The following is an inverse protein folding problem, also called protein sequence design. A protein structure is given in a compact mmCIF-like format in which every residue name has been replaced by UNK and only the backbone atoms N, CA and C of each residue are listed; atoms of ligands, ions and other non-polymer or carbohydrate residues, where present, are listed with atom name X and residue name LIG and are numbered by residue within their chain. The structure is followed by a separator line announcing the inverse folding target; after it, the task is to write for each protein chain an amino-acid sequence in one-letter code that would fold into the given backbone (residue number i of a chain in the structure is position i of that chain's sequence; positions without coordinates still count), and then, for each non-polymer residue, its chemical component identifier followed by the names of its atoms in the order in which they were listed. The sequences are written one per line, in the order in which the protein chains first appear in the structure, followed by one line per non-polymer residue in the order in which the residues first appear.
data_IF_756283383929
#
_entry.id   IF_756283383929
#
_cell.length_a   1.000
_cell.length_b   1.000
_cell.length_c   1.000
_cell.angle_alpha   90.00
_cell.angle_beta   90.00
_cell.angle_gamma   90.00
#
_symmetry.space_group_name_H-M   'P 1'
#
loop_
_entity.id
_entity.type
_entity.pdbx_description
1 polymer ?
#
# COMPACT_ATOMS: atom_id res chain seq x y z
N UNK A 1 17.70 4.20 9.89
CA UNK A 1 16.43 3.68 8.98
C UNK A 1 16.56 1.68 8.92
N UNK A 2 15.95 1.12 9.25
CA UNK A 2 16.06 -0.51 9.92
C UNK A 2 15.64 -1.08 8.50
N UNK A 3 16.65 -1.98 7.76
CA UNK A 3 16.86 -2.84 6.80
C UNK A 3 14.74 -3.34 6.44
N UNK A 4 13.97 -3.67 7.74
CA UNK A 4 13.03 -4.01 8.05
C UNK A 4 11.95 -3.46 6.81
N UNK A 5 11.76 -2.02 6.58
CA UNK A 5 10.91 -1.59 5.95
C UNK A 5 10.39 -1.70 4.56
N UNK A 6 11.28 -2.24 3.75
CA UNK A 6 11.08 -2.43 2.77
C UNK A 6 9.96 -3.85 2.33
N UNK A 7 10.35 -5.34 3.47
CA UNK A 7 9.77 -6.14 3.38
C UNK A 7 8.36 -5.97 3.69
N UNK A 8 7.86 -4.58 5.44
CA UNK A 8 6.49 -4.33 5.47
C UNK A 8 5.74 -3.76 4.51
N UNK A 9 6.23 -2.93 3.06
CA UNK A 9 5.72 -2.26 2.26
C UNK A 9 5.32 -3.59 1.21
N UNK A 10 5.54 -4.90 0.68
CA UNK A 10 5.54 -5.69 0.18
C UNK A 10 4.20 -6.24 0.53
N UNK A 11 4.47 -7.09 1.87
CA UNK A 11 3.48 -7.59 3.08
C UNK A 11 1.96 -6.83 2.40
N UNK A 12 1.89 -5.23 2.93
CA UNK A 12 0.72 -4.35 2.95
C UNK A 12 0.13 -4.43 1.47
N UNK A 13 0.91 -4.47 0.52
CA UNK A 13 0.46 -4.39 -0.62
C UNK A 13 -0.17 -5.84 -1.28
N UNK A 14 0.76 -6.68 -0.67
CA UNK A 14 -0.78 -7.95 -0.88
C UNK A 14 -1.95 -8.05 -0.03
N UNK A 15 -1.48 -7.89 0.83
CA UNK A 15 -2.95 -7.60 2.14
C UNK A 15 -3.77 -6.67 1.46
N UNK A 16 -3.67 -5.71 1.22
CA UNK A 16 -4.57 -4.54 1.04
C UNK A 16 -5.29 -5.11 -0.39
N UNK A 17 -4.79 -5.36 -0.69
CA UNK A 17 -5.58 -6.05 -2.60
C UNK A 17 -6.14 -7.49 -2.15
N UNK A 18 -5.30 -8.37 -1.36
CA UNK A 18 -6.82 -9.61 -1.01
C UNK A 18 -7.40 -8.75 -0.02
N UNK A 19 -7.83 -8.29 0.84
CA UNK A 19 -8.77 -7.65 1.41
C UNK A 19 -9.74 -6.76 0.48
N UNK A 20 -9.43 -6.30 -0.47
CA UNK A 20 -10.72 -5.90 -1.47
C UNK A 20 -10.99 -6.87 -2.43
N UNK A 21 -10.18 -7.98 -2.45
CA UNK A 21 -10.68 -8.93 -3.27
C UNK A 21 -10.25 -8.78 -4.89
N UNK A 22 -9.52 -7.75 -5.05
CA UNK A 22 -8.96 -7.78 -6.51
C UNK A 22 -7.66 -8.87 -7.05
N UNK A 23 -7.79 -8.94 -8.02
CA UNK A 23 -6.25 -9.40 -9.19
C UNK A 23 -5.67 -8.56 -9.07
N UNK A 24 -4.00 -8.87 -9.28
CA UNK A 24 -3.10 -7.83 -9.40
C UNK A 24 -2.90 -6.87 -10.51
N UNK A 25 -4.43 -7.36 -11.49
CA UNK A 25 -4.49 -6.27 -12.91
C UNK A 25 -5.47 -5.22 -12.54
N UNK A 26 -6.52 -5.69 -11.49
CA UNK A 26 -7.51 -4.54 -10.82
C UNK A 26 -7.05 -4.13 -10.06
N UNK A 27 -6.17 -4.63 -9.29
CA UNK A 27 -5.28 -3.40 -8.10
C UNK A 27 -4.52 -2.55 -8.93
N UNK A 28 -3.75 -3.02 -9.73
CA UNK A 28 -3.31 -1.60 -10.95
C UNK A 28 -3.83 -0.91 -11.83
N UNK A 29 -5.13 -1.42 -12.23
CA UNK A 29 -6.13 -0.26 -12.84
C UNK A 29 -6.16 0.41 -11.93
N UNK A 30 -6.41 0.32 -10.29
CA UNK A 30 -6.59 1.69 -9.54
C UNK A 30 -5.86 2.43 -9.04
N UNK A 31 -4.40 2.00 -9.21
CA UNK A 31 -3.95 2.85 -9.05
C UNK A 31 -2.73 3.18 -10.16
N UNK A 32 -3.41 3.09 -11.22
CA UNK A 32 -3.03 3.77 -12.90
C UNK A 32 -1.84 3.52 -13.32
N UNK A 33 -1.35 2.39 -12.83
CA UNK A 33 0.31 1.45 -12.98
C UNK A 33 -0.25 0.48 -13.85
N UNK A 34 0.83 -0.72 -14.77
CA UNK A 34 0.90 -1.72 -15.18
C UNK A 34 0.51 -3.01 -13.90
N UNK A 35 0.31 -3.92 -14.53
CA UNK A 35 -0.01 -5.38 -13.87
C UNK A 35 1.28 -5.49 -13.42
N UNK A 36 2.75 -5.38 -14.21
CA UNK A 36 4.02 -5.89 -13.97
C UNK A 36 4.45 -5.28 -13.25
N UNK A 37 4.01 -3.79 -13.35
CA UNK A 37 4.43 -2.98 -11.46
C UNK A 37 4.16 -3.36 -10.44
N UNK A 38 2.81 -3.63 -10.27
CA UNK A 38 2.29 -4.69 -9.22
C UNK A 38 3.02 -5.63 -8.94
N UNK A 39 3.25 -7.20 -9.58
CA UNK A 39 3.90 -7.62 -9.72
C UNK A 39 5.55 -7.62 -9.40
N UNK A 40 6.27 -7.15 -9.88
CA UNK A 40 7.62 -6.07 -9.21
C UNK A 40 7.64 -5.81 -7.81
N UNK A 41 6.02 -5.10 -7.28
CA UNK A 41 6.43 -4.30 -5.94
C UNK A 41 5.85 -5.90 -4.54
N UNK A 42 5.08 -6.57 -5.53
CA UNK A 42 4.81 -7.77 -4.67
C UNK A 42 5.74 -9.00 -4.15
N UNK A 43 7.16 -9.24 -5.45
CA UNK A 43 7.79 -10.00 -5.15
C UNK A 43 9.11 -9.14 -4.94
N UNK A 44 8.57 -8.07 -4.31
CA UNK A 44 9.88 -7.23 -3.64
C UNK A 44 11.01 -6.89 -4.48
N UNK A 45 10.73 -6.86 -6.10
CA UNK A 45 11.98 -6.37 -6.97
C UNK A 45 11.82 -4.99 -7.05
N UNK A 46 10.64 -4.44 -6.95
CA UNK A 46 11.06 -2.71 -6.58
C UNK A 46 9.65 -2.07 -5.60
N UNK A 47 10.20 -1.25 -5.25
CA UNK A 47 9.05 -0.37 -4.73
C UNK A 47 8.29 0.62 -5.32
N UNK A 48 7.31 1.11 -4.18
CA UNK A 48 6.42 2.41 -5.14
C UNK A 48 6.98 3.06 -4.83
N UNK A 49 6.28 4.09 -5.95
CA UNK A 49 7.10 5.36 -5.70
C UNK A 49 5.71 6.18 -4.49
N UNK A 50 6.69 7.78 -4.68
CA UNK A 50 5.59 8.26 -3.19
C UNK A 50 4.86 8.68 -3.79
N UNK A 51 4.04 8.65 -4.97
CA UNK A 51 2.35 9.21 -5.23
C UNK A 51 2.39 8.02 -5.33
N UNK A 52 2.46 6.65 -5.53
CA UNK A 52 1.60 5.34 -5.49
C UNK A 52 1.38 4.87 -3.98
N UNK A 53 2.52 5.29 -3.07
CA UNK A 53 2.47 4.83 -2.05
C UNK A 53 1.09 5.75 -1.00
N UNK A 54 0.84 7.08 -1.50
CA UNK A 54 0.08 8.06 -1.13
C UNK A 54 -1.43 7.51 -1.49
N UNK A 55 -1.38 7.11 -3.10
CA UNK A 55 -2.88 6.44 -3.41
C UNK A 55 -3.12 5.26 -2.71
N UNK A 56 -2.27 4.26 -2.55
CA UNK A 56 -2.04 3.11 -1.70
C UNK A 56 -3.02 3.80 -0.07
N UNK A 57 -2.29 5.12 0.42
CA UNK A 57 -2.91 4.84 1.71
C UNK A 57 -4.32 5.31 1.52
N UNK A 58 -4.64 6.57 0.44
CA UNK A 58 -6.14 7.12 0.37
C UNK A 58 -7.05 5.90 0.22
N UNK A 59 -6.78 4.82 -0.59
CA UNK A 59 -7.63 3.70 -0.54
C UNK A 59 -8.08 3.10 0.55
N UNK A 60 -6.71 2.81 1.81
CA UNK A 60 -7.05 2.36 3.04
C UNK A 60 -7.56 3.19 3.66
N UNK A 61 -7.51 4.51 4.11
CA UNK A 61 -8.30 5.13 4.47
C UNK A 61 -10.01 5.33 4.42
N UNK A 62 -9.97 4.93 2.52
CA UNK A 62 -11.67 4.64 2.42
C UNK A 62 -11.86 3.48 2.70
N UNK A 63 -11.39 2.45 3.23
CA UNK A 63 -12.01 1.11 4.08
C UNK A 63 -12.66 1.11 4.84
N UNK A 64 -12.43 2.21 5.99
CA UNK A 64 -13.01 1.94 7.15
C UNK A 64 -12.55 1.43 8.44
N UNK A 65 -13.02 0.84 9.26
CA UNK A 65 -12.59 -0.22 10.39
C UNK A 65 -11.71 -1.32 9.69
N UNK A 66 -11.48 -1.61 8.97
CA UNK A 66 -10.12 -2.85 8.04
C UNK A 66 -9.23 -2.29 7.42
N UNK A 67 -9.01 -0.67 7.31
CA UNK A 67 -9.03 0.00 6.69
C UNK A 67 -7.53 0.48 7.96
N UNK A 68 -8.19 0.62 9.14
CA UNK A 68 -7.33 1.51 10.38
C UNK A 68 -6.37 0.45 11.04
N UNK A 69 -6.24 -0.65 10.79
CA UNK A 69 -5.47 -1.74 11.15
C UNK A 69 -4.38 -1.72 10.20
N UNK A 70 -4.55 -1.75 9.07
CA UNK A 70 -3.48 -1.04 7.81
C UNK A 70 -2.63 0.00 7.99
N UNK A 71 -3.51 0.93 8.45
CA UNK A 71 -3.13 1.95 9.02
C UNK A 71 -2.06 2.22 10.40
N UNK A 72 -2.66 1.73 11.09
CA UNK A 72 -1.82 1.49 12.29
C UNK A 72 -0.40 0.32 12.42
N UNK A 73 -0.53 -0.05 11.47
CA UNK A 73 0.73 -1.36 11.12
C UNK A 73 1.54 -0.95 10.44
N UNK A 74 1.32 -0.24 9.35
CA UNK A 74 2.16 0.08 8.22
C UNK A 74 2.66 1.78 7.65
N UNK A 75 1.45 2.42 8.51
CA UNK A 75 1.72 3.98 8.71
C UNK A 75 0.96 4.52 10.10
N UNK A 76 2.35 4.19 10.81
CA UNK A 76 1.91 4.75 12.62
C UNK A 76 2.32 5.61 12.78
N UNK A 77 3.00 6.76 12.24
CA UNK A 77 3.20 8.03 11.82
C UNK A 77 2.18 8.84 11.04
N UNK A 78 1.16 8.54 10.46
CA UNK A 78 0.30 9.04 9.72
C UNK A 78 -0.66 9.74 10.93
N UNK A 79 -0.30 9.64 11.54
CA UNK A 79 -1.65 10.71 12.82
C UNK A 79 -0.99 11.95 13.49
N UNK A 80 0.19 11.80 13.26
CA UNK A 80 0.99 12.90 13.81
C UNK A 80 1.65 14.19 13.24
N UNK A 81 0.89 14.13 11.58
CA UNK A 81 2.00 15.46 11.15
C UNK A 81 1.36 15.60 9.66
N UNK A 82 -0.28 15.65 9.75
CA UNK A 82 -0.87 16.67 8.42
C UNK A 82 -1.29 17.63 8.98
N UNK A 83 -1.14 18.25 9.68
CA UNK A 83 -1.75 20.23 10.24
C UNK A 83 -0.34 20.64 10.08
N UNK A 84 0.08 21.59 9.16
CA UNK A 84 0.65 22.62 8.95
C UNK A 84 1.70 22.51 7.70
#
# INVERSE_FOLDING_TARGET
MSPTKRLEILDLIRELRQQLNLSQKQFAANLGVSFKTVNRWENGHTVPSRLALKLIEEMIRQMGEPGKRLLNQYFPEAESGYDS
#
